data_IF_263966869518
#
_entry.id   IF_263966869518
#
_cell.length_a   1.000
_cell.length_b   1.000
_cell.length_c   1.000
_cell.angle_alpha   90.00
_cell.angle_beta   90.00
_cell.angle_gamma   90.00
#
_symmetry.space_group_name_H-M   'P 1'
#
loop_
_entity.id
_entity.type
_entity.pdbx_description
1 polymer ?
#
# COMPACT_ATOMS: atom_id res chain seq x y z
N UNK A 1 3.45 1.42 -17.75
CA UNK A 1 3.36 -0.15 -17.72
C UNK A 1 2.06 -0.78 -17.80
N UNK A 2 1.69 -1.05 -18.86
CA UNK A 2 0.76 -1.56 -19.47
C UNK A 2 -0.07 -2.85 -19.50
N UNK A 3 1.24 -3.86 -19.58
CA UNK A 3 0.46 -5.72 -18.78
C UNK A 3 1.37 -5.80 -17.22
N UNK A 4 0.80 -6.20 -16.93
CA UNK A 4 1.56 -6.73 -15.65
C UNK A 4 1.39 -8.92 -15.96
N UNK A 5 2.18 -9.42 -14.67
CA UNK A 5 1.59 -10.53 -14.95
C UNK A 5 1.23 -11.50 -13.28
N UNK A 6 0.56 -11.98 -12.94
CA UNK A 6 0.67 -12.59 -11.31
C UNK A 6 1.17 -12.96 -10.82
N UNK A 7 1.79 -12.25 -9.42
CA UNK A 7 2.89 -12.22 -8.35
C UNK A 7 2.67 -12.80 -7.25
N UNK A 8 2.66 -13.89 -6.19
CA UNK A 8 2.36 -13.58 -5.17
C UNK A 8 3.36 -12.57 -4.32
N UNK A 9 2.45 -11.88 -3.35
CA UNK A 9 3.34 -11.18 -2.18
C UNK A 9 4.29 -11.48 -1.89
N UNK A 10 4.79 -10.97 -0.51
CA UNK A 10 6.14 -11.11 -0.06
C UNK A 10 5.60 -12.02 1.19
N UNK A 11 4.53 -11.32 1.85
CA UNK A 11 3.83 -12.06 2.92
C UNK A 11 3.09 -13.30 2.85
N UNK A 12 2.86 -13.86 1.36
CA UNK A 12 2.25 -14.82 0.79
C UNK A 12 0.38 -14.29 0.66
N UNK A 13 -0.23 -13.66 1.05
CA UNK A 13 -1.36 -13.08 1.71
C UNK A 13 -2.20 -13.13 0.54
N UNK A 14 -1.63 -12.62 -0.65
CA UNK A 14 -2.17 -12.28 -1.58
C UNK A 14 -1.99 -12.69 -3.15
N UNK A 15 -2.34 -12.72 -4.15
CA UNK A 15 -1.46 -12.04 -5.95
C UNK A 15 -1.66 -10.81 -6.01
N UNK A 16 -1.15 -10.81 -6.57
CA UNK A 16 -0.95 -9.01 -6.78
C UNK A 16 -0.24 -9.29 -8.60
N UNK A 17 -1.19 -7.81 -9.14
CA UNK A 17 -0.58 -7.60 -10.54
C UNK A 17 0.40 -6.91 -10.64
N UNK A 18 1.79 -7.40 -10.82
CA UNK A 18 3.08 -6.78 -10.73
C UNK A 18 3.95 -6.71 -12.36
N UNK A 19 4.08 -6.06 -12.36
CA UNK A 19 5.28 -6.13 -13.60
C UNK A 19 6.01 -4.42 -13.68
N UNK A 20 7.51 -4.80 -13.91
CA UNK A 20 8.44 -4.14 -14.06
C UNK A 20 8.81 -3.27 -12.75
N UNK A 21 8.58 -4.06 -11.48
CA UNK A 21 8.67 -2.76 -10.11
C UNK A 21 7.69 -2.37 -9.60
N UNK A 22 6.33 -2.55 -10.47
CA UNK A 22 5.28 -1.81 -10.20
C UNK A 22 3.90 -2.97 -9.95
N UNK A 23 3.12 -2.57 -8.84
CA UNK A 23 2.31 -3.34 -8.51
C UNK A 23 0.92 -2.21 -9.21
N UNK A 24 -0.13 -2.50 -10.14
CA UNK A 24 -1.34 -2.08 -10.75
C UNK A 24 -2.29 -2.88 -8.93
N UNK A 25 -2.88 -1.57 -9.01
CA UNK A 25 -3.91 -1.51 -8.13
C UNK A 25 -5.19 -0.54 -8.46
N UNK A 26 -6.55 -1.04 -8.27
CA UNK A 26 -7.54 -0.55 -8.55
C UNK A 26 -8.42 0.04 -7.52
N UNK A 27 -8.34 1.58 -7.58
CA UNK A 27 -9.29 2.80 -6.84
C UNK A 27 -10.61 2.86 -6.83
N UNK A 28 -10.89 3.58 -6.13
CA UNK A 28 -12.39 3.70 -6.46
C UNK A 28 -12.72 4.50 -7.58
N UNK A 29 -14.09 4.23 -7.98
CA UNK A 29 -14.70 4.32 -9.53
C UNK A 29 -13.60 3.28 -10.46
N UNK A 30 -12.90 2.17 -10.38
CA UNK A 30 -12.69 1.81 -11.19
C UNK A 30 -11.31 2.27 -12.00
N UNK A 31 -10.38 3.40 -10.95
CA UNK A 31 -9.27 3.91 -11.90
C UNK A 31 -8.06 3.24 -10.87
N UNK A 32 -7.51 2.77 -12.82
CA UNK A 32 -6.24 2.10 -12.08
C UNK A 32 -4.83 3.15 -11.89
N UNK A 33 -4.39 2.86 -10.42
CA UNK A 33 -3.28 3.02 -9.95
C UNK A 33 -2.10 2.16 -10.46
N UNK A 34 -0.86 3.01 -10.54
CA UNK A 34 0.81 1.99 -10.46
C UNK A 34 1.51 2.56 -9.84
N UNK A 35 2.51 1.85 -8.66
CA UNK A 35 3.10 2.40 -7.94
C UNK A 35 3.88 0.77 -7.43
N UNK A 36 4.40 1.30 -6.20
CA UNK A 36 5.33 0.90 -5.19
C UNK A 36 5.23 0.76 -3.99
N UNK A 37 5.12 -0.36 -3.09
CA UNK A 37 5.31 0.21 -1.45
C UNK A 37 6.71 -0.77 -1.11
N UNK A 38 7.28 -0.21 -0.11
CA UNK A 38 8.69 -0.54 0.55
C UNK A 38 8.13 -0.56 2.23
N UNK A 39 9.05 -1.66 2.23
CA UNK A 39 8.68 -2.01 3.76
C UNK A 39 10.02 -2.68 4.44
N UNK A 40 10.51 -2.05 5.31
CA UNK A 40 11.70 -2.06 6.07
C UNK A 40 11.19 -2.15 7.76
N UNK A 41 12.54 -2.54 8.58
CA UNK A 41 11.80 -2.85 10.12
C UNK A 41 11.95 -1.20 10.38
N UNK A 42 10.81 -1.02 11.09
CA UNK A 42 10.49 0.98 11.46
C UNK A 42 10.07 1.61 10.72
N UNK A 43 9.71 1.31 9.25
CA UNK A 43 9.54 2.22 8.23
C UNK A 43 9.52 1.86 7.02
N UNK A 44 7.91 2.67 6.45
CA UNK A 44 7.70 2.20 5.32
C UNK A 44 6.85 3.13 4.53
N UNK A 45 6.97 3.16 3.10
CA UNK A 45 6.56 4.12 2.00
C UNK A 45 5.62 3.48 0.83
N UNK A 46 4.92 4.29 0.62
CA UNK A 46 3.76 4.11 -0.27
C UNK A 46 3.75 5.26 -1.58
N UNK A 47 3.99 5.19 -3.05
CA UNK A 47 3.74 5.72 -4.10
C UNK A 47 3.43 5.39 -5.00
N UNK A 48 2.28 6.10 -5.72
CA UNK A 48 1.14 5.96 -6.59
C UNK A 48 0.67 6.75 -7.38
N UNK A 49 0.84 6.23 -8.73
CA UNK A 49 0.51 7.13 -9.31
C UNK A 49 -0.54 6.54 -10.17
N UNK A 50 -2.04 7.70 -11.32
CA UNK A 50 -2.78 7.40 -12.42
C UNK A 50 -2.40 7.15 -13.37
N UNK A 51 -2.93 6.05 -14.19
CA UNK A 51 -2.56 5.76 -15.47
C UNK A 51 -2.06 6.78 -16.27
N UNK A 52 -3.23 8.23 -16.26
CA UNK A 52 -3.26 9.47 -16.96
C UNK A 52 -2.03 10.63 -16.05
N UNK A 53 -1.43 10.17 -15.06
CA UNK A 53 -0.37 10.35 -14.45
C UNK A 53 -1.34 11.75 -13.36
N UNK A 54 -2.27 12.25 -13.52
CA UNK A 54 -2.97 13.36 -13.00
C UNK A 54 -3.50 13.50 -11.66
N UNK A 55 -3.07 12.30 -10.90
CA UNK A 55 -2.97 11.86 -9.25
C UNK A 55 -2.20 10.82 -8.74
N UNK A 56 -1.78 11.58 -8.04
CA UNK A 56 -0.65 11.29 -7.25
C UNK A 56 -0.53 11.18 -5.91
N UNK A 57 0.14 9.99 -4.98
CA UNK A 57 0.19 9.85 -3.52
C UNK A 57 1.26 9.26 -3.44
N UNK A 58 2.14 10.12 -2.40
CA UNK A 58 3.25 9.31 -1.38
C UNK A 58 3.17 9.88 -0.29
N UNK A 59 3.36 8.75 0.62
CA UNK A 59 3.66 9.14 1.63
C UNK A 59 4.67 7.84 2.62
N UNK A 60 5.03 8.39 3.80
CA UNK A 60 6.08 7.29 4.55
C UNK A 60 5.88 7.49 6.03
N UNK A 61 6.28 6.11 6.68
CA UNK A 61 5.72 6.30 8.05
C UNK A 61 7.04 5.36 8.86
N UNK A 62 7.09 6.48 9.97
CA UNK A 62 8.86 5.93 10.64
C UNK A 62 8.37 5.08 12.03
N UNK A 63 7.20 4.41 12.50
CA UNK A 63 6.60 3.31 12.60
C UNK A 63 6.30 1.95 12.35
N UNK A 64 6.65 1.98 11.29
CA UNK A 64 6.17 0.22 10.69
C UNK A 64 6.47 -0.54 11.45
N UNK A 65 5.61 -1.62 12.02
CA UNK A 65 5.57 -3.02 12.45
C UNK A 65 5.92 -2.61 13.89
N UNK A 66 5.54 -1.74 14.36
CA UNK A 66 6.35 -1.33 15.81
C UNK A 66 4.59 -0.99 16.59
N UNK A 67 3.53 -1.74 16.63
CA UNK A 67 2.17 -2.11 17.29
C UNK A 67 2.72 -3.17 18.55
N UNK A 68 2.41 -2.78 19.50
CA UNK A 68 2.48 -3.38 20.97
C UNK A 68 1.41 -4.45 20.98
N UNK A 69 1.99 -5.83 21.00
CA UNK A 69 0.91 -7.01 21.10
C UNK A 69 0.37 -6.73 22.27
N UNK A 70 -0.34 -7.74 22.14
CA UNK A 70 -1.95 -8.17 23.09
C UNK A 70 -1.04 -9.08 23.89
N UNK A 71 -2.20 -9.65 25.68
CA UNK A 71 -1.48 -10.84 26.12
C UNK A 71 -1.83 -12.14 25.48
N UNK A 72 -2.54 -12.36 24.14
CA UNK A 72 -1.95 -13.30 22.97
C UNK A 72 -1.27 -13.33 22.32
N UNK A 73 -0.29 -11.74 22.25
CA UNK A 73 0.77 -11.98 21.08
C UNK A 73 0.29 -10.90 20.06
N UNK A 74 -0.90 -10.76 19.95
CA UNK A 74 -1.32 -10.43 18.65
C UNK A 74 -1.13 -8.24 18.57
N UNK A 75 -0.51 -8.12 17.91
CA UNK A 75 -0.24 -6.50 17.35
C UNK A 75 -1.43 -5.68 17.66
N UNK A 76 -1.51 -4.73 18.35
CA UNK A 76 -2.84 -3.87 18.59
C UNK A 76 -2.63 -2.50 17.41
N UNK A 77 -3.61 -2.19 17.06
CA UNK A 77 -4.11 -1.29 15.75
C UNK A 77 -3.73 0.27 17.15
N UNK A 78 -3.25 1.16 15.96
CA UNK A 78 -2.81 2.41 16.78
C UNK A 78 -3.24 3.65 15.88
N UNK A 79 -3.99 4.55 16.65
CA UNK A 79 -4.39 5.51 15.78
C UNK A 79 -4.43 5.89 14.22
N UNK A 80 -3.19 6.29 13.91
CA UNK A 80 -2.15 6.48 13.24
C UNK A 80 -2.49 5.52 11.84
N UNK A 81 -3.12 3.95 12.24
CA UNK A 81 -3.09 3.30 11.33
C UNK A 81 -4.57 3.31 10.51
N UNK A 82 -5.56 3.52 11.48
CA UNK A 82 -6.93 4.08 11.04
C UNK A 82 -6.73 5.63 10.06
N UNK A 83 -6.41 6.11 10.23
CA UNK A 83 -5.70 7.98 9.93
C UNK A 83 -5.48 7.34 8.67
N UNK A 84 -4.22 6.89 8.15
CA UNK A 84 -3.44 6.15 7.19
C UNK A 84 -4.45 5.34 5.97
N UNK A 85 -5.60 4.68 6.44
CA UNK A 85 -6.44 4.15 6.04
C UNK A 85 -7.59 4.87 5.13
N UNK A 86 -7.92 5.85 6.40
CA UNK A 86 -8.88 6.85 5.55
C UNK A 86 -8.60 7.99 4.90
N UNK A 87 -6.99 8.74 4.68
CA UNK A 87 -6.38 9.32 3.67
C UNK A 87 -6.03 8.22 2.39
N UNK A 88 -6.05 7.14 2.56
CA UNK A 88 -6.06 6.29 1.30
C UNK A 88 -7.29 6.66 0.18
N UNK A 89 -8.69 6.70 1.20
CA UNK A 89 -9.74 6.59 0.13
C UNK A 89 -9.68 8.03 -0.78
N UNK A 90 -9.79 9.05 -0.21
CA UNK A 90 -9.86 10.61 -1.25
C UNK A 90 -8.82 10.75 -2.23
N UNK A 91 -7.03 9.78 -1.73
CA UNK A 91 -6.21 10.21 -2.39
C UNK A 91 -6.66 9.43 -3.62
N UNK A 92 -6.89 8.44 -3.52
CA UNK A 92 -7.07 7.52 -4.86
C UNK A 92 -8.48 7.47 -5.11
N UNK A 93 -9.75 8.50 -4.93
CA UNK A 93 -10.85 8.00 -5.17
C UNK A 93 -11.26 9.45 -6.50
#
# INVERSE_FOLDING_TARGET
MRRTGRVRALDGSKTLDYGLGLTRIEGPGGRVYRGHEGTVRGAGTTSLTSADGRRQMTFAVNLMRWNKPDASGKPQPRAIDGALAALHQPALG
#
